data_IF_017285100328
#
_entry.id   IF_017285100328
#
_cell.length_a   1.000
_cell.length_b   1.000
_cell.length_c   1.000
_cell.angle_alpha   90.00
_cell.angle_beta   90.00
_cell.angle_gamma   90.00
#
_symmetry.space_group_name_H-M   'P 1'
#
loop_
_entity.id
_entity.type
_entity.pdbx_description
1 polymer ?
#
# COMPACT_ATOMS: atom_id res chain seq x y z
N UNK A 1 17.44 -87.17 3.16
CA UNK A 1 16.23 -86.25 4.10
C UNK A 1 17.15 -84.92 3.73
N UNK A 2 17.19 -84.40 3.04
CA UNK A 2 17.29 -82.95 2.50
C UNK A 2 15.85 -82.30 1.77
N UNK A 3 15.01 -83.33 1.15
CA UNK A 3 13.78 -82.78 0.05
C UNK A 3 12.81 -81.70 1.51
N UNK A 4 12.59 -82.81 3.08
CA UNK A 4 11.67 -81.81 3.80
C UNK A 4 12.22 -80.30 4.49
N UNK A 5 13.81 -80.18 4.26
CA UNK A 5 13.89 -78.56 4.59
C UNK A 5 13.83 -78.06 3.29
N UNK A 6 13.74 -78.36 2.21
CA UNK A 6 13.99 -77.50 1.06
C UNK A 6 11.98 -76.06 1.10
N UNK A 7 10.99 -77.15 1.15
CA UNK A 7 10.12 -76.69 1.77
C UNK A 7 9.76 -75.93 2.53
N UNK A 8 10.06 -76.27 3.63
CA UNK A 8 10.24 -75.57 4.85
C UNK A 8 10.34 -74.16 4.96
N UNK A 9 11.87 -74.01 4.35
CA UNK A 9 12.59 -72.80 3.79
C UNK A 9 11.75 -72.18 2.80
N UNK A 10 11.04 -72.55 1.64
CA UNK A 10 9.89 -71.93 0.56
C UNK A 10 8.67 -71.10 1.59
N UNK A 11 8.42 -72.18 2.17
CA UNK A 11 7.32 -71.30 2.89
C UNK A 11 7.58 -70.24 3.71
N UNK A 12 8.75 -70.66 4.39
CA UNK A 12 9.50 -69.25 5.36
C UNK A 12 9.57 -67.94 4.73
N UNK A 13 10.67 -68.39 3.32
CA UNK A 13 10.51 -67.42 2.42
C UNK A 13 9.24 -66.21 2.17
N UNK A 14 8.33 -67.11 1.35
CA UNK A 14 6.74 -67.07 1.03
C UNK A 14 6.36 -65.49 2.15
N UNK A 15 6.34 -66.51 3.72
CA UNK A 15 5.69 -65.41 4.49
C UNK A 15 6.04 -64.67 4.83
N UNK A 16 7.66 -64.27 4.48
CA UNK A 16 8.61 -63.12 4.64
C UNK A 16 8.32 -62.14 3.49
N UNK A 17 7.86 -62.88 2.36
CA UNK A 17 7.63 -62.15 1.16
C UNK A 17 5.87 -61.43 1.08
N UNK A 18 5.64 -61.85 1.94
CA UNK A 18 3.93 -61.27 1.90
C UNK A 18 3.96 -60.54 3.05
N UNK A 19 5.01 -60.42 4.38
CA UNK A 19 4.74 -59.49 5.41
C UNK A 19 5.46 -58.44 4.81
N UNK A 20 6.86 -58.26 3.90
CA UNK A 20 6.99 -57.15 3.01
C UNK A 20 5.96 -56.22 2.43
N UNK A 21 5.88 -57.06 1.52
CA UNK A 21 4.63 -56.38 1.11
C UNK A 21 2.83 -55.87 1.33
N UNK A 22 2.97 -56.71 2.56
CA UNK A 22 1.92 -56.18 3.31
C UNK A 22 2.63 -54.59 4.01
N UNK A 23 3.93 -54.19 4.71
CA UNK A 23 4.37 -53.40 4.71
C UNK A 23 4.13 -52.38 3.70
N UNK A 24 5.21 -52.34 3.08
CA UNK A 24 5.26 -51.86 1.82
C UNK A 24 3.34 -50.95 1.48
N UNK A 25 2.54 -51.52 1.60
CA UNK A 25 1.02 -51.22 0.84
C UNK A 25 0.57 -50.42 2.36
N UNK A 26 0.95 -50.80 4.07
CA UNK A 26 1.12 -49.88 4.80
C UNK A 26 1.59 -48.26 4.16
N UNK A 27 2.54 -48.68 3.78
CA UNK A 27 3.54 -47.20 3.25
C UNK A 27 3.19 -46.43 2.41
N UNK A 28 2.26 -46.81 1.48
CA UNK A 28 1.85 -46.24 0.28
C UNK A 28 0.08 -45.96 0.64
N UNK A 29 -0.57 -46.34 1.32
CA UNK A 29 -1.39 -45.74 1.78
C UNK A 29 -1.02 -44.43 2.90
N UNK A 30 -0.49 -44.69 3.47
CA UNK A 30 -0.25 -43.20 4.30
C UNK A 30 0.76 -42.09 3.47
N UNK A 31 1.17 -42.51 2.58
CA UNK A 31 1.96 -41.66 1.66
C UNK A 31 0.65 -40.96 0.79
N UNK A 32 -0.09 -41.83 0.13
CA UNK A 32 -1.37 -40.94 -0.69
C UNK A 32 -2.26 -40.69 0.42
N UNK A 33 -2.34 -40.34 1.45
CA UNK A 33 -2.88 -39.60 3.25
C UNK A 33 -2.12 -38.49 2.97
N UNK A 34 -1.28 -38.79 2.94
CA UNK A 34 -0.46 -37.14 3.47
C UNK A 34 -0.36 -36.41 2.02
N UNK A 35 -0.02 -37.19 1.21
CA UNK A 35 -0.44 -36.19 -0.39
C UNK A 35 -1.71 -35.89 -0.46
N UNK A 36 -2.88 -36.13 -0.68
CA UNK A 36 -4.40 -35.85 -0.33
C UNK A 36 -4.67 -34.70 0.91
N UNK A 37 -4.12 -34.81 2.15
CA UNK A 37 -4.02 -33.87 2.82
C UNK A 37 -3.51 -32.44 2.44
N UNK A 38 -2.03 -32.69 1.79
CA UNK A 38 -1.29 -31.70 1.53
C UNK A 38 -1.82 -30.83 0.24
N UNK A 39 -2.74 -31.61 -0.90
CA UNK A 39 -3.27 -30.94 -1.57
C UNK A 39 -4.67 -30.16 -1.38
N UNK A 40 -5.28 -30.68 -0.29
CA UNK A 40 -6.26 -30.32 0.40
C UNK A 40 -6.07 -28.80 0.97
N UNK A 41 -5.08 -28.55 1.64
CA UNK A 41 -4.86 -27.27 2.37
C UNK A 41 -4.31 -26.10 1.29
N UNK A 42 -4.52 -26.50 -0.08
CA UNK A 42 -3.86 -25.06 -1.01
C UNK A 42 -4.96 -24.24 -1.15
N UNK A 43 -5.86 -24.45 -1.00
CA UNK A 43 -7.21 -23.92 -1.16
C UNK A 43 -7.55 -22.53 0.71
N UNK A 44 -7.07 -23.10 1.40
CA UNK A 44 -7.02 -22.18 2.41
C UNK A 44 -5.92 -21.46 2.49
N UNK A 45 -4.96 -21.19 2.61
CA UNK A 45 -3.26 -20.69 2.69
C UNK A 45 -3.91 -19.89 1.87
N UNK A 46 -4.29 -19.89 0.17
CA UNK A 46 -4.48 -18.88 -0.68
C UNK A 46 -5.98 -17.86 -0.28
N UNK A 47 -6.91 -18.83 0.48
CA UNK A 47 -7.85 -17.81 0.85
C UNK A 47 -7.03 -16.51 2.17
N UNK A 48 -6.57 -17.18 3.13
CA UNK A 48 -5.70 -16.51 3.93
C UNK A 48 -4.70 -15.05 3.38
N UNK A 49 -4.08 -15.52 2.08
CA UNK A 49 -3.24 -14.24 1.97
C UNK A 49 -3.89 -13.46 1.19
N UNK A 50 -5.21 -13.88 0.44
CA UNK A 50 -6.25 -12.88 -0.08
C UNK A 50 -6.75 -12.12 0.87
N UNK A 51 -7.28 -12.48 1.73
CA UNK A 51 -7.79 -11.69 2.51
C UNK A 51 -6.99 -10.93 3.15
N UNK A 52 -5.80 -11.19 3.99
CA UNK A 52 -4.45 -10.05 4.48
C UNK A 52 -4.33 -9.08 3.34
N UNK A 53 -3.90 -9.63 1.95
CA UNK A 53 -4.04 -8.63 1.06
C UNK A 53 -5.21 -7.52 0.70
N UNK A 54 -6.23 -8.15 0.81
CA UNK A 54 -7.59 -7.23 0.54
C UNK A 54 -7.49 -6.44 2.26
N UNK A 55 -7.65 -6.57 3.17
CA UNK A 55 -7.24 -5.87 4.50
C UNK A 55 -6.07 -4.87 4.38
N UNK A 56 -5.09 -4.99 3.66
CA UNK A 56 -4.12 -4.10 3.76
C UNK A 56 -4.06 -3.20 2.70
N UNK A 57 -4.56 -3.70 1.66
CA UNK A 57 -5.45 -2.68 0.37
C UNK A 57 -6.48 -1.60 1.33
N UNK A 58 -6.88 -1.74 1.91
CA UNK A 58 -7.96 -0.82 2.36
C UNK A 58 -7.45 -0.12 3.66
N UNK A 59 -6.30 -0.67 4.23
CA UNK A 59 -6.24 0.37 4.94
C UNK A 59 -4.71 1.35 4.53
N UNK A 60 -4.13 0.77 3.01
CA UNK A 60 -3.52 1.75 2.52
C UNK A 60 -4.62 3.09 1.87
N UNK A 61 -5.65 2.22 0.79
CA UNK A 61 -6.66 3.55 0.86
C UNK A 61 -7.18 4.48 1.62
N UNK A 62 -7.21 4.02 3.01
CA UNK A 62 -7.76 4.82 4.22
C UNK A 62 -6.49 5.96 4.37
N UNK A 63 -5.57 5.18 4.92
CA UNK A 63 -4.53 6.35 4.67
C UNK A 63 -4.00 7.09 3.80
N UNK A 64 -4.47 6.45 2.30
CA UNK A 64 -4.44 7.61 1.60
C UNK A 64 -5.65 8.86 1.34
N UNK A 65 -6.59 8.21 1.68
CA UNK A 65 -7.63 9.32 1.58
C UNK A 65 -7.41 10.39 3.16
N UNK A 66 -7.23 10.06 3.95
CA UNK A 66 -6.94 10.75 5.27
C UNK A 66 -5.78 11.66 5.30
N UNK A 67 -4.34 11.36 4.24
CA UNK A 67 -3.37 12.12 3.90
C UNK A 67 -3.62 12.92 2.92
N UNK A 68 -4.52 12.79 1.44
CA UNK A 68 -4.65 13.15 0.22
C UNK A 68 -4.48 14.78 -0.05
N UNK A 69 -5.38 15.42 0.97
CA UNK A 69 -5.64 17.03 0.96
C UNK A 69 -4.56 17.51 1.37
N UNK A 70 -3.80 17.07 2.56
CA UNK A 70 -2.63 17.68 3.29
C UNK A 70 -1.34 17.70 2.16
N UNK A 71 -1.31 16.70 1.62
CA UNK A 71 -0.17 15.99 0.50
C UNK A 71 -0.54 17.07 -0.46
N UNK A 72 -1.10 17.05 -1.26
CA UNK A 72 -1.74 18.30 -2.06
C UNK A 72 -1.48 19.74 -2.37
N UNK A 73 -2.04 19.83 -0.65
CA UNK A 73 -2.14 21.20 0.01
C UNK A 73 -0.90 21.53 0.13
N UNK A 74 0.56 21.21 0.80
CA UNK A 74 1.71 21.53 0.57
C UNK A 74 2.51 21.16 -0.80
N UNK A 75 2.16 20.69 -1.62
CA UNK A 75 3.00 20.33 -2.59
C UNK A 75 2.43 21.60 -3.95
N UNK A 76 0.95 21.76 -3.81
CA UNK A 76 0.73 23.66 -4.21
C UNK A 76 1.28 24.15 -3.89
N UNK A 77 1.86 24.11 -2.82
CA UNK A 77 2.29 25.33 -1.65
C UNK A 77 3.71 25.56 -2.53
N UNK A 78 4.28 24.68 -2.53
CA UNK A 78 5.75 24.26 -2.96
C UNK A 78 5.98 25.07 -4.50
N UNK A 79 4.92 24.19 -5.22
CA UNK A 79 4.99 24.63 -6.95
C UNK A 79 4.69 26.08 -7.20
N UNK A 80 3.77 26.57 -6.39
CA UNK A 80 3.34 28.12 -6.36
C UNK A 80 4.46 29.18 -5.88
N UNK A 81 5.21 28.57 -5.27
CA UNK A 81 6.22 29.74 -4.00
C UNK A 81 7.52 29.73 -5.17
N UNK A 82 6.95 30.79 -5.99
CA UNK A 82 8.33 30.70 -7.20
C UNK A 82 9.22 31.96 -6.72
N UNK A 83 10.21 31.68 -6.60
CA UNK A 83 11.48 31.80 -5.95
C UNK A 83 12.05 32.97 -7.24
N UNK A 84 12.19 34.01 -7.93
CA UNK A 84 13.26 34.22 -9.01
C UNK A 84 14.28 34.83 -8.18
N UNK A 85 15.57 33.74 -8.47
CA UNK A 85 16.98 34.71 -7.92
C UNK A 85 17.60 34.63 -8.98
N UNK A 86 18.68 35.62 -9.21
CA UNK A 86 19.76 36.01 -9.85
C UNK A 86 20.94 35.64 -9.52
N UNK A 87 21.47 34.63 -10.38
CA UNK A 87 22.78 33.36 -10.31
C UNK A 87 23.61 34.91 -9.41
N UNK A 88 24.48 34.01 -8.92
CA UNK A 88 25.53 34.68 -7.72
C UNK A 88 26.57 35.68 -8.96
N UNK A 89 26.76 35.12 -9.75
CA UNK A 89 27.77 35.65 -11.36
C UNK A 89 27.37 36.93 -11.54
N UNK A 90 25.96 37.07 -11.50
CA UNK A 90 25.48 38.18 -12.23
C UNK A 90 26.07 39.23 -12.41
N UNK A 91 26.67 39.77 -13.55
CA UNK A 91 27.38 41.14 -12.86
C UNK A 91 26.59 42.26 -13.90
N UNK A 92 26.35 43.65 -13.59
CA UNK A 92 25.80 44.44 -13.95
C UNK A 92 26.98 45.72 -14.10
N UNK A 93 27.92 46.08 -15.85
CA UNK A 93 29.00 46.75 -15.20
C UNK A 93 30.00 46.56 -14.23
N UNK A 94 30.14 45.44 -14.05
CA UNK A 94 31.58 44.81 -13.84
C UNK A 94 31.21 44.93 -11.76
N UNK A 95 30.17 45.12 -11.09
CA UNK A 95 30.14 45.62 -9.93
C UNK A 95 29.04 44.30 -9.39
N UNK A 96 29.21 43.72 -8.36
CA UNK A 96 27.99 42.61 -7.61
C UNK A 96 27.21 43.54 -7.33
N UNK A 97 25.67 43.78 -7.45
CA UNK A 97 24.93 44.71 -6.54
C UNK A 97 23.90 43.46 -5.54
N UNK A 98 24.18 44.05 -3.77
CA UNK A 98 23.37 42.93 -3.24
C UNK A 98 21.84 43.26 -3.98
N UNK A 99 21.13 42.23 -4.25
CA UNK A 99 19.35 42.21 -4.72
C UNK A 99 18.72 42.80 -4.24
N UNK A 100 18.09 43.96 -4.97
CA UNK A 100 17.50 44.93 -4.62
C UNK A 100 15.41 44.07 -4.98
N UNK A 101 15.02 43.19 -3.79
CA UNK A 101 14.36 42.34 -3.28
C UNK A 101 12.60 42.87 -3.96
N UNK A 102 12.98 42.17 -5.20
CA UNK A 102 11.66 42.24 -6.19
C UNK A 102 10.46 41.33 -5.63
N UNK A 103 10.28 40.55 -4.79
CA UNK A 103 9.47 39.74 -3.96
C UNK A 103 8.21 40.05 -3.61
N UNK A 104 8.73 41.95 -2.97
CA UNK A 104 7.82 42.41 -2.22
C UNK A 104 6.81 42.97 -2.98
N UNK A 105 7.15 43.33 -4.28
CA UNK A 105 5.55 43.75 -4.87
C UNK A 105 4.54 42.36 -5.51
N UNK A 106 5.10 41.38 -5.58
CA UNK A 106 4.36 40.44 -5.74
C UNK A 106 3.57 39.32 -4.45
N UNK A 107 4.17 39.67 -3.57
CA UNK A 107 4.08 38.95 -2.37
C UNK A 107 2.74 40.35 -1.46
N UNK A 108 2.89 41.48 -1.63
CA UNK A 108 1.90 42.58 -1.33
C UNK A 108 0.42 42.07 -2.13
N UNK A 109 0.88 41.96 -3.56
CA UNK A 109 -0.02 42.25 -4.70
C UNK A 109 -1.19 40.84 -4.51
N UNK A 110 -0.73 39.54 -3.72
CA UNK A 110 -1.45 38.49 -3.10
C UNK A 110 -2.01 38.69 -1.87
N UNK A 111 -1.50 39.65 -1.05
CA UNK A 111 -1.85 40.14 0.43
C UNK A 111 -3.12 40.15 0.54
N UNK A 112 -3.01 41.26 -0.44
CA UNK A 112 -3.67 42.00 -0.83
C UNK A 112 -5.65 41.46 -1.81
N UNK A 113 -5.23 40.56 -2.66
CA UNK A 113 -6.01 39.17 -2.87
C UNK A 113 -6.85 38.10 -1.73
N UNK A 114 -5.94 38.18 -0.50
CA UNK A 114 -6.64 37.36 0.64
C UNK A 114 -7.47 38.46 1.44
N UNK A 115 -6.94 39.43 1.65
CA UNK A 115 -7.92 40.69 2.50
C UNK A 115 -9.16 40.60 2.05
N UNK A 116 -9.11 40.82 0.61
CA UNK A 116 -10.47 41.18 -0.67
C UNK A 116 -11.53 39.65 -0.62
N UNK A 117 -10.21 38.52 -0.11
CA UNK A 117 -11.54 37.34 -0.14
C UNK A 117 -12.09 37.25 1.49
N UNK A 118 -11.43 37.48 2.43
CA UNK A 118 -12.31 37.55 3.71
C UNK A 118 -13.48 38.71 3.85
N UNK A 119 -13.01 39.81 3.16
CA UNK A 119 -14.27 41.20 2.68
C UNK A 119 -15.58 40.73 2.13
N UNK A 120 -14.81 40.04 1.29
CA UNK A 120 -16.04 39.36 0.11
C UNK A 120 -17.26 38.31 0.86
N UNK A 121 -16.31 37.67 1.78
CA UNK A 121 -16.96 36.37 2.87
C UNK A 121 -17.81 36.91 3.65
N UNK A 122 -17.31 38.46 4.15
CA UNK A 122 -18.13 39.42 5.54
C UNK A 122 -19.40 39.66 4.73
N UNK A 123 -19.09 40.15 2.95
CA UNK A 123 -20.07 41.03 2.60
C UNK A 123 -21.33 39.60 2.29
N UNK A 124 -20.91 38.59 1.82
CA UNK A 124 -22.05 37.60 2.22
C UNK A 124 -22.86 37.00 3.25
N UNK A 125 -22.26 37.14 3.80
CA UNK A 125 -22.82 37.47 5.35
C UNK A 125 -24.02 38.56 5.61
N UNK A 126 -23.56 39.54 5.29
CA UNK A 126 -24.17 40.49 5.90
C UNK A 126 -25.55 40.65 5.03
N UNK A 127 -24.81 40.47 3.58
CA UNK A 127 -26.22 40.13 2.50
C UNK A 127 -27.10 38.87 2.80
N UNK A 128 -26.49 38.29 3.50
CA UNK A 128 -27.39 37.08 3.95
C UNK A 128 -28.37 37.36 4.88
N UNK A 129 -27.87 38.00 5.92
CA UNK A 129 -28.35 38.97 6.85
C UNK A 129 -29.41 39.54 6.76
N UNK A 130 -29.23 40.65 5.82
CA UNK A 130 -30.44 41.40 5.21
C UNK A 130 -31.61 41.19 4.72
N UNK A 131 -31.25 39.91 3.57
CA UNK A 131 -32.16 39.09 2.82
C UNK A 131 -33.12 38.24 4.03
N UNK A 132 -32.47 38.14 4.81
CA UNK A 132 -33.57 37.19 6.08
C UNK A 132 -34.46 38.25 6.91
N UNK A 133 -33.84 39.49 6.89
CA UNK A 133 -34.37 40.44 7.83
C UNK A 133 -35.76 41.19 7.16
N UNK A 134 -35.25 41.72 5.59
CA UNK A 134 -36.24 41.93 4.74
C UNK A 134 -37.02 40.74 4.37
N UNK A 135 -37.26 39.85 4.99
CA UNK A 135 -38.13 38.37 4.45
C UNK A 135 -39.36 37.80 5.44
N UNK A 136 -39.19 39.21 6.18
CA UNK A 136 -39.94 38.86 7.29
C UNK A 136 -40.84 40.22 7.91
#
# INVERSE_FOLDING_TARGET
>A
MASQSQGIQQLLQAEKQASEVSEARKREKEFKAKEAAALGSQGSCSSEVEKETQEKMAILQTYFQQNRGKVLDNLLAFVCDIRPEIHENYRINGQKKETPVLWISIVDALTEYKALAKLISVLKKCIKLFLMLCNK
#
